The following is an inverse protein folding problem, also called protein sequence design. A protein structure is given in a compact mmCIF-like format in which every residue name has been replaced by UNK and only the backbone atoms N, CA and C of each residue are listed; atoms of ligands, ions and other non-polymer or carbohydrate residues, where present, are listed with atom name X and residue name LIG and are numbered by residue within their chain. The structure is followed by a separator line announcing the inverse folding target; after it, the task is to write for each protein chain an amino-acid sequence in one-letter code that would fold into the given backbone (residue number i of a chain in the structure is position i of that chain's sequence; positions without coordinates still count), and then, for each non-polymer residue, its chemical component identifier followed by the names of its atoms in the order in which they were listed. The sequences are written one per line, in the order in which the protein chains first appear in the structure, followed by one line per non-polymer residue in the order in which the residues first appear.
data_IF_370062484938
#
_entry.id   IF_370062484938
#
_cell.length_a   1.000
_cell.length_b   1.000
_cell.length_c   1.000
_cell.angle_alpha   90.00
_cell.angle_beta   90.00
_cell.angle_gamma   90.00
#
_symmetry.space_group_name_H-M   'P 1'
#
loop_
_entity.id
_entity.type
_entity.pdbx_description
1 polymer ?
#
# COMPACT_ATOMS: atom_id res chain seq x y z
N UNK A 1 39.01 -68.30 -30.01
CA UNK A 1 38.97 -68.11 -28.33
C UNK A 1 37.41 -67.05 -28.32
N UNK A 2 36.36 -67.05 -28.44
CA UNK A 2 35.65 -66.38 -27.91
C UNK A 2 35.35 -65.87 -26.59
N UNK A 3 35.17 -64.78 -25.95
CA UNK A 3 34.74 -64.50 -24.85
C UNK A 3 33.17 -64.11 -25.12
N UNK A 4 32.05 -64.69 -24.33
CA UNK A 4 30.73 -64.56 -24.56
C UNK A 4 30.38 -63.41 -23.93
N UNK A 5 29.60 -62.52 -24.76
CA UNK A 5 28.95 -60.94 -24.51
C UNK A 5 27.78 -61.51 -23.62
N UNK A 6 28.52 -60.83 -22.33
CA UNK A 6 27.20 -61.20 -21.06
C UNK A 6 26.08 -60.39 -21.30
N UNK A 7 25.04 -61.14 -21.49
CA UNK A 7 23.17 -60.21 -21.27
C UNK A 7 22.83 -59.49 -19.90
N UNK A 8 22.82 -58.41 -20.50
CA UNK A 8 22.40 -57.39 -19.38
C UNK A 8 21.18 -58.01 -19.40
N UNK A 9 20.52 -57.74 -17.60
CA UNK A 9 19.12 -58.46 -17.51
C UNK A 9 18.43 -57.74 -17.98
N UNK A 10 16.72 -57.89 -18.80
CA UNK A 10 15.99 -56.82 -19.14
C UNK A 10 15.15 -57.30 -17.72
N UNK A 11 14.87 -55.60 -17.46
CA UNK A 11 13.65 -55.44 -16.75
C UNK A 11 13.62 -54.92 -15.58
N UNK A 12 14.89 -54.29 -14.93
CA UNK A 12 14.71 -53.23 -13.95
C UNK A 12 14.25 -51.72 -14.80
N UNK A 13 13.13 -51.40 -14.43
CA UNK A 13 11.83 -50.67 -14.52
C UNK A 13 12.67 -49.37 -13.88
N UNK A 14 13.73 -47.94 -14.42
CA UNK A 14 14.26 -46.76 -14.08
C UNK A 14 13.08 -45.84 -13.38
N UNK A 15 12.77 -46.49 -12.46
CA UNK A 15 12.23 -45.26 -11.46
C UNK A 15 12.04 -43.67 -11.87
N UNK A 16 11.14 -43.23 -12.46
CA UNK A 16 11.69 -41.93 -13.01
C UNK A 16 12.36 -40.84 -12.02
N UNK A 17 13.73 -40.55 -11.94
CA UNK A 17 14.10 -39.39 -11.38
C UNK A 17 13.20 -38.42 -10.26
N UNK A 18 12.44 -38.10 -11.78
CA UNK A 18 11.58 -36.85 -10.90
C UNK A 18 10.53 -37.24 -10.05
N UNK A 19 9.78 -38.57 -9.60
CA UNK A 19 8.92 -39.08 -8.83
C UNK A 19 9.30 -38.98 -7.57
N UNK A 20 10.80 -39.36 -6.91
CA UNK A 20 10.63 -38.39 -5.50
C UNK A 20 11.00 -36.99 -5.25
N UNK A 21 10.98 -36.73 -6.34
CA UNK A 21 11.65 -34.81 -6.29
C UNK A 21 10.36 -34.44 -6.09
N UNK A 22 8.96 -34.81 -7.07
CA UNK A 22 7.95 -34.31 -6.70
C UNK A 22 7.41 -34.66 -5.56
N UNK A 23 7.05 -36.20 -4.99
CA UNK A 23 6.45 -36.50 -3.39
C UNK A 23 7.74 -35.62 -2.83
N UNK A 24 8.74 -35.37 -2.83
CA UNK A 24 9.36 -34.10 -1.78
C UNK A 24 8.73 -33.14 -1.59
N UNK A 25 8.52 -32.67 -2.77
CA UNK A 25 7.65 -31.07 -3.07
C UNK A 25 6.38 -31.47 -2.18
N UNK A 26 5.70 -32.35 -2.98
CA UNK A 26 3.61 -31.90 -2.15
C UNK A 26 3.95 -32.45 -0.81
N UNK A 27 5.04 -33.46 -0.26
CA UNK A 27 4.86 -33.55 1.06
C UNK A 27 5.68 -32.57 1.93
N UNK A 28 6.24 -31.76 1.63
CA UNK A 28 6.73 -30.43 2.05
C UNK A 28 5.50 -29.44 2.47
N UNK A 29 5.70 -29.32 1.29
CA UNK A 29 4.14 -27.86 0.82
C UNK A 29 2.66 -28.53 2.00
N UNK A 30 2.58 -30.09 1.95
CA UNK A 30 1.48 -30.40 2.75
C UNK A 30 2.08 -30.06 4.34
N UNK A 31 2.95 -31.06 4.74
CA UNK A 31 4.06 -30.48 5.67
C UNK A 31 3.68 -29.10 6.64
N UNK A 32 4.47 -28.27 5.52
CA UNK A 32 4.43 -27.02 5.93
C UNK A 32 2.99 -25.93 6.43
N UNK A 33 1.81 -26.42 5.58
CA UNK A 33 0.37 -25.97 5.34
C UNK A 33 0.08 -26.28 6.62
N UNK A 34 -0.37 -28.14 6.97
CA UNK A 34 -0.53 -28.34 8.23
C UNK A 34 -0.04 -27.67 9.32
N UNK A 35 1.54 -27.72 9.37
CA UNK A 35 1.97 -27.18 10.69
C UNK A 35 1.39 -25.24 11.09
N UNK A 36 1.50 -24.82 9.99
CA UNK A 36 1.27 -23.43 10.21
C UNK A 36 -0.07 -23.37 10.72
N UNK A 37 -0.62 -23.94 10.02
CA UNK A 37 -2.47 -23.74 10.31
C UNK A 37 -2.11 -24.51 11.47
N UNK A 38 -1.69 -25.11 12.14
CA UNK A 38 -2.44 -25.98 14.03
C UNK A 38 -1.60 -25.16 14.57
N UNK A 39 -0.59 -23.81 14.29
CA UNK A 39 0.26 -22.90 15.41
C UNK A 39 -0.25 -22.21 15.10
N UNK A 40 -1.16 -21.91 14.12
CA UNK A 40 -1.95 -20.58 13.87
C UNK A 40 -3.66 -20.82 14.24
N UNK A 41 -3.82 -22.22 14.23
CA UNK A 41 -5.39 -22.27 14.50
C UNK A 41 -5.83 -21.23 15.41
N UNK A 42 -6.87 -20.62 14.73
CA UNK A 42 -7.47 -19.42 15.34
C UNK A 42 -7.91 -19.73 16.82
N UNK A 43 -8.49 -18.96 17.94
CA UNK A 43 -9.05 -19.07 18.89
C UNK A 43 -10.67 -18.97 18.64
N UNK A 44 -11.59 -19.80 18.12
CA UNK A 44 -12.96 -19.73 17.92
C UNK A 44 -13.59 -19.64 19.25
N UNK A 45 -12.95 -19.66 20.37
CA UNK A 45 -14.25 -19.60 21.44
C UNK A 45 -14.96 -18.44 21.33
N UNK A 46 -16.27 -18.41 21.35
CA UNK A 46 -17.05 -17.59 21.19
C UNK A 46 -17.28 -17.12 19.93
N UNK A 47 -16.80 -17.72 18.87
CA UNK A 47 -16.72 -17.27 17.05
C UNK A 47 -17.54 -18.56 16.41
N UNK A 48 -17.53 -19.75 17.27
CA UNK A 48 -18.28 -21.08 16.46
C UNK A 48 -19.86 -20.78 16.48
N UNK A 49 -20.31 -21.13 14.99
CA UNK A 49 -21.39 -20.86 14.50
C UNK A 49 -21.54 -19.53 13.92
N UNK A 50 -20.94 -18.75 13.77
CA UNK A 50 -21.55 -16.88 13.74
C UNK A 50 -21.16 -17.12 12.11
N UNK A 51 -22.31 -17.04 11.20
CA UNK A 51 -22.41 -16.36 9.98
C UNK A 51 -21.54 -15.03 9.84
N UNK A 52 -21.19 -15.43 8.85
CA UNK A 52 -20.46 -13.99 7.95
C UNK A 52 -21.24 -13.24 7.85
N UNK A 53 -20.84 -11.99 8.35
CA UNK A 53 -21.60 -10.45 8.02
C UNK A 53 -21.76 -10.13 6.38
N UNK A 54 -23.00 -9.98 5.88
CA UNK A 54 -22.26 -10.03 4.27
C UNK A 54 -23.43 -8.64 4.16
N UNK A 55 -22.68 -7.40 3.54
CA UNK A 55 -23.41 -5.79 3.08
C UNK A 55 -23.41 -5.99 2.15
N UNK A 56 -24.95 -5.76 1.60
CA UNK A 56 -25.08 -5.66 0.37
C UNK A 56 -25.05 -4.56 -0.66
N UNK A 57 -25.17 -4.35 -1.98
CA UNK A 57 -25.07 -2.75 -2.17
C UNK A 57 -26.34 -2.08 -2.00
N UNK A 58 -27.83 -2.43 -1.56
CA UNK A 58 -28.84 -2.35 -0.91
C UNK A 58 -28.66 -1.60 0.57
N UNK A 59 -27.65 -2.14 1.38
CA UNK A 59 -27.53 -1.68 2.57
C UNK A 59 -26.86 0.00 2.67
N UNK A 60 -26.75 0.34 1.52
CA UNK A 60 -25.97 1.58 1.51
C UNK A 60 -26.53 2.90 1.64
N UNK A 61 -26.57 3.56 2.28
CA UNK A 61 -26.78 4.73 2.26
C UNK A 61 -25.92 5.89 1.79
N UNK A 62 -26.33 6.45 0.53
CA UNK A 62 -25.45 7.78 -0.24
C UNK A 62 -25.92 8.55 -0.45
N UNK A 63 -25.50 9.67 -0.65
CA UNK A 63 -25.71 11.42 -1.34
C UNK A 63 -25.91 10.84 -2.65
N UNK A 64 -27.21 10.89 -2.98
CA UNK A 64 -27.80 10.59 -4.35
C UNK A 64 -26.20 11.45 -5.57
N UNK A 65 -25.81 12.25 -5.24
CA UNK A 65 -25.27 13.21 -5.70
C UNK A 65 -23.68 12.65 -6.00
N UNK A 66 -23.46 11.85 -5.32
CA UNK A 66 -22.39 11.03 -4.88
C UNK A 66 -22.42 9.55 -5.61
N UNK A 67 -23.40 8.99 -6.55
CA UNK A 67 -23.05 7.59 -6.30
C UNK A 67 -24.76 7.19 -6.83
N UNK A 68 -24.86 6.08 -7.49
CA UNK A 68 -25.91 5.25 -8.02
C UNK A 68 -25.91 4.03 -7.33
N UNK A 69 -27.37 3.47 -6.98
CA UNK A 69 -27.50 2.18 -6.68
C UNK A 69 -27.46 1.36 -7.89
N UNK A 70 -27.00 0.26 -7.89
CA UNK A 70 -26.91 -0.88 -9.45
C UNK A 70 -27.09 -1.91 -8.83
N UNK A 71 -27.95 -3.00 -9.58
CA UNK A 71 -28.41 -3.90 -9.03
C UNK A 71 -27.54 -4.93 -8.63
N UNK A 72 -26.19 -4.69 -9.21
CA UNK A 72 -24.67 -5.46 -8.89
C UNK A 72 -24.14 -4.74 -7.84
N UNK A 73 -24.91 -3.59 -7.26
CA UNK A 73 -23.76 -2.75 -5.99
C UNK A 73 -24.14 -1.74 -6.25
N UNK A 74 -22.85 -0.72 -5.33
CA UNK A 74 -23.37 0.36 -5.59
C UNK A 74 -22.17 1.29 -6.16
N UNK A 75 -22.27 2.24 -7.36
CA UNK A 75 -21.66 2.88 -8.43
C UNK A 75 -21.67 4.08 -7.44
N UNK A 76 -19.68 4.42 -7.55
CA UNK A 76 -19.40 5.37 -6.24
C UNK A 76 -18.90 6.28 -7.84
N UNK A 77 -19.11 7.88 -7.74
CA UNK A 77 -17.81 8.78 -8.40
C UNK A 77 -17.12 9.49 -7.62
N UNK A 78 -16.46 9.66 -8.59
CA UNK A 78 -15.15 10.67 -7.81
C UNK A 78 -16.14 12.45 -7.35
N UNK A 79 -15.73 12.32 -6.05
CA UNK A 79 -15.66 13.52 -5.82
C UNK A 79 -14.63 14.53 -6.38
N UNK A 80 -15.45 15.51 -7.03
CA UNK A 80 -14.07 16.70 -7.68
C UNK A 80 -12.90 17.03 -6.99
N UNK A 81 -11.90 16.86 -7.97
CA UNK A 81 -10.25 17.02 -7.02
C UNK A 81 -9.63 17.44 -6.60
N UNK A 82 -10.65 18.06 -5.06
CA UNK A 82 -10.23 18.66 -3.91
C UNK A 82 -11.53 17.82 -2.93
N UNK A 83 -12.42 17.15 -3.04
CA UNK A 83 -13.34 16.96 -2.15
C UNK A 83 -13.16 15.60 -1.88
N UNK A 84 -13.75 15.12 -0.43
CA UNK A 84 -13.74 13.74 0.05
C UNK A 84 -15.12 13.91 0.35
N UNK A 85 -15.64 12.04 0.09
CA UNK A 85 -17.24 11.56 -0.20
C UNK A 85 -17.35 10.51 1.22
N UNK A 86 -17.86 10.94 1.68
CA UNK A 86 -18.06 9.82 2.88
C UNK A 86 -19.71 8.77 2.27
N UNK A 87 -19.57 7.96 2.66
CA UNK A 87 -20.33 7.02 2.34
C UNK A 87 -21.01 5.97 3.31
N UNK A 88 -22.48 6.25 3.57
CA UNK A 88 -22.70 5.28 5.11
C UNK A 88 -23.58 4.23 5.01
N UNK A 89 -22.79 2.94 5.67
CA UNK A 89 -23.86 1.61 5.49
C UNK A 89 -25.07 1.46 6.64
N UNK A 90 -26.06 1.70 6.26
CA UNK A 90 -27.56 1.22 6.78
C UNK A 90 -27.54 0.16 8.25
N UNK A 91 -26.53 -0.93 7.76
CA UNK A 91 -26.34 -1.99 9.06
C UNK A 91 -25.03 -1.67 9.63
N UNK A 92 -25.11 -1.51 11.17
CA UNK A 92 -24.50 -1.03 11.89
C UNK A 92 -24.59 -1.76 13.22
N UNK A 93 -23.89 -2.44 14.04
CA UNK A 93 -23.97 -2.51 15.19
C UNK A 93 -23.58 -4.13 15.57
N UNK A 94 -22.08 -4.40 15.27
CA UNK A 94 -21.37 -5.84 15.60
C UNK A 94 -20.15 -5.62 16.36
N UNK A 95 -19.65 -6.53 17.47
CA UNK A 95 -18.15 -6.80 17.63
C UNK A 95 -17.49 -6.85 16.51
N UNK A 96 -16.52 -6.36 16.70
CA UNK A 96 -15.12 -5.64 15.62
C UNK A 96 -14.33 -6.86 15.52
N UNK A 97 -14.08 -7.82 16.94
CA UNK A 97 -13.17 -8.95 17.37
C UNK A 97 -13.60 -10.25 16.62
N UNK A 98 -15.27 -9.99 16.80
CA UNK A 98 -16.15 -11.60 16.02
C UNK A 98 -15.68 -11.39 14.22
N UNK A 99 -15.09 -10.36 13.68
CA UNK A 99 -15.31 -10.26 12.52
C UNK A 99 -14.08 -9.75 11.81
N UNK A 100 -13.04 -10.43 12.17
CA UNK A 100 -11.76 -9.69 11.88
C UNK A 100 -11.19 -9.80 10.42
N UNK A 101 -12.18 -10.06 9.74
CA UNK A 101 -12.20 -10.21 8.16
C UNK A 101 -12.62 -9.60 7.40
N UNK A 102 -11.99 -8.68 6.79
CA UNK A 102 -13.06 -8.25 5.54
C UNK A 102 -12.53 -8.60 4.13
N UNK A 103 -13.76 -9.00 2.81
CA UNK A 103 -13.41 -9.46 1.83
C UNK A 103 -14.36 -8.18 1.15
N UNK A 104 -13.36 -8.09 0.06
CA UNK A 104 -14.27 -6.96 -0.61
C UNK A 104 -13.96 -7.21 -2.28
N UNK A 105 -15.30 -6.29 -3.06
CA UNK A 105 -14.83 -6.34 -4.36
C UNK A 105 -15.30 -5.05 -4.86
N UNK A 106 -14.59 -4.58 -5.86
CA UNK A 106 -14.75 -3.19 -6.29
C UNK A 106 -14.14 -3.43 -8.01
N UNK A 107 -15.23 -3.39 -8.98
CA UNK A 107 -15.66 -3.87 -10.03
C UNK A 107 -15.08 -1.92 -10.51
N UNK A 108 -14.85 -2.26 -12.08
CA UNK A 108 -14.68 -1.22 -12.92
C UNK A 108 -13.90 -0.21 -11.80
N UNK A 109 -12.40 -0.18 -10.99
CA UNK A 109 -11.21 0.55 -10.69
C UNK A 109 -10.70 1.24 -11.54
N UNK A 110 -11.34 2.66 -11.31
CA UNK A 110 -10.79 3.90 -11.80
C UNK A 110 -9.11 3.57 -11.28
N UNK A 111 -8.04 4.20 -11.55
CA UNK A 111 -6.89 4.27 -11.30
C UNK A 111 -6.54 5.30 -10.47
N UNK A 112 -7.11 6.29 -10.44
CA UNK A 112 -7.51 7.73 -9.75
C UNK A 112 -7.85 8.31 -8.66
N UNK A 113 -9.12 7.11 -8.43
CA UNK A 113 -10.36 7.19 -7.56
C UNK A 113 -9.70 6.48 -6.53
N UNK A 114 -9.03 6.77 -5.01
CA UNK A 114 -9.36 6.40 -3.62
C UNK A 114 -10.64 5.94 -2.64
N UNK A 115 -10.45 4.54 -2.70
CA UNK A 115 -11.83 4.04 -1.91
C UNK A 115 -10.77 3.44 -0.53
N UNK A 116 -11.35 4.11 0.45
CA UNK A 116 -10.82 3.58 2.17
C UNK A 116 -12.27 3.03 2.79
N UNK A 117 -12.26 1.99 3.39
CA UNK A 117 -13.18 1.52 4.43
C UNK A 117 -13.04 2.83 5.96
N UNK A 118 -14.29 3.14 6.07
CA UNK A 118 -13.84 3.72 7.11
C UNK A 118 -14.95 3.31 8.66
N UNK A 119 -14.81 3.48 9.75
CA UNK A 119 -15.57 2.83 11.16
C UNK A 119 -15.69 3.89 12.37
N UNK A 120 -16.50 3.78 13.03
CA UNK A 120 -16.41 4.39 14.84
C UNK A 120 -17.15 3.38 15.22
N UNK A 121 -16.53 3.11 16.47
CA UNK A 121 -17.11 2.73 17.55
C UNK A 121 -17.45 2.90 18.85
N UNK A 122 -18.42 2.76 19.54
CA UNK A 122 -18.92 2.75 20.47
C UNK A 122 -18.15 3.35 21.42
N UNK A 123 -16.80 2.94 21.74
CA UNK A 123 -15.86 3.50 22.56
C UNK A 123 -15.71 5.07 21.88
N UNK A 124 -15.42 5.36 21.07
CA UNK A 124 -14.86 6.68 20.37
C UNK A 124 -15.99 6.43 19.36
N UNK A 125 -16.89 7.57 19.45
CA UNK A 125 -18.57 7.79 18.60
C UNK A 125 -16.96 9.30 17.75
N UNK A 126 -17.00 9.88 18.22
CA UNK A 126 -16.32 11.61 17.70
C UNK A 126 -15.28 11.10 16.48
N UNK A 127 -14.77 10.27 16.55
CA UNK A 127 -13.40 9.59 15.73
C UNK A 127 -13.63 8.37 14.56
N UNK A 128 -13.54 8.98 13.66
CA UNK A 128 -13.31 8.54 12.23
C UNK A 128 -12.26 7.66 12.24
N UNK A 129 -11.86 6.13 12.07
CA UNK A 129 -11.01 5.41 11.61
C UNK A 129 -11.18 5.15 10.34
N UNK A 130 -10.05 5.13 9.56
CA UNK A 130 -9.44 4.13 8.13
C UNK A 130 -8.62 3.09 7.78
N UNK A 131 -9.23 2.52 6.87
CA UNK A 131 -8.25 1.92 6.11
C UNK A 131 -8.48 1.80 4.98
N UNK A 132 -7.34 1.94 3.80
CA UNK A 132 -7.32 1.68 2.73
C UNK A 132 -7.58 0.18 1.86
N UNK A 133 -8.62 0.50 0.80
CA UNK A 133 -9.04 -1.09 0.20
C UNK A 133 -8.40 -0.78 -0.98
N UNK A 134 -7.46 -0.28 -1.79
CA UNK A 134 -6.85 -0.30 -2.96
C UNK A 134 -5.66 -0.52 -2.86
N UNK A 135 -5.10 -0.72 -1.97
CA UNK A 135 -3.64 -1.73 -1.75
C UNK A 135 -3.23 -2.98 -2.84
N UNK A 136 -4.93 -3.56 -3.21
CA UNK A 136 -4.88 -4.11 -4.52
C UNK A 136 -5.30 -4.31 -5.79
N UNK A 137 -4.24 -4.21 -6.31
CA UNK A 137 -4.46 -3.65 -8.02
C UNK A 137 -5.54 -4.70 -8.76
N UNK A 138 -6.47 -5.73 -8.02
CA UNK A 138 -6.87 -6.27 -8.37
C UNK A 138 -8.35 -5.82 -8.40
N UNK A 139 -8.86 -4.97 -7.51
CA UNK A 139 -9.97 -4.40 -7.05
C UNK A 139 -10.51 -5.54 -6.09
N UNK A 140 -10.22 -6.50 -5.87
CA UNK A 140 -10.64 -7.80 -4.91
C UNK A 140 -9.45 -8.19 -3.70
N UNK A 141 -10.08 -8.59 -2.40
CA UNK A 141 -8.93 -8.74 -1.48
C UNK A 141 -9.86 -9.29 -0.15
N UNK A 142 -8.82 -9.73 0.34
CA UNK A 142 -9.13 -9.66 2.11
C UNK A 142 -8.63 -9.22 2.95
N UNK A 143 -8.77 -8.35 3.75
CA UNK A 143 -8.11 -7.55 4.75
C UNK A 143 -8.30 -8.19 5.70
N UNK A 144 -7.36 -8.06 6.77
CA UNK A 144 -7.47 -8.38 7.93
C UNK A 144 -6.96 -7.43 8.98
N UNK A 145 -7.87 -7.09 9.72
CA UNK A 145 -8.33 -5.88 10.65
C UNK A 145 -7.59 -6.84 12.03
N UNK A 146 -7.37 -7.72 12.63
CA UNK A 146 -7.31 -8.08 13.52
C UNK A 146 -6.24 -7.39 13.85
N UNK A 147 -4.77 -7.17 13.42
CA UNK A 147 -4.02 -6.40 14.13
C UNK A 147 -4.00 -4.56 13.67
N UNK A 148 -4.97 -3.99 13.44
CA UNK A 148 -5.89 -2.34 13.63
C UNK A 148 -5.80 -2.65 15.26
N UNK A 149 -5.45 -1.59 15.81
CA UNK A 149 -5.63 -1.47 17.19
C UNK A 149 -6.86 -0.61 17.65
N UNK A 150 -7.57 -0.08 16.47
CA UNK A 150 -8.40 0.67 16.21
C UNK A 150 -9.79 -0.52 16.07
N UNK A 151 -9.16 -1.79 15.53
CA UNK A 151 -10.86 -2.49 15.26
C UNK A 151 -11.20 -3.15 16.38
N UNK A 152 -11.84 -2.34 17.28
CA UNK A 152 -12.43 -2.86 18.73
C UNK A 152 -13.44 -2.52 19.26
N UNK A 153 -13.95 -3.44 19.93
CA UNK A 153 -15.23 -2.90 20.30
C UNK A 153 -16.66 -3.09 19.75
N UNK A 154 -17.91 -2.35 19.68
CA UNK A 154 -19.13 -2.55 19.08
C UNK A 154 -18.57 -1.50 18.01
N UNK A 155 -18.87 -2.14 16.73
CA UNK A 155 -18.85 -0.74 15.95
C UNK A 155 -20.34 0.09 14.87
N UNK A 156 -20.64 1.01 15.56
CA UNK A 156 -21.48 1.98 15.68
C UNK A 156 -21.77 2.73 14.09
N UNK A 157 -20.62 2.98 13.70
CA UNK A 157 -20.57 3.49 12.13
C UNK A 157 -19.89 2.56 11.30
N UNK A 158 -20.17 2.43 10.02
CA UNK A 158 -19.23 1.82 9.11
C UNK A 158 -19.54 2.50 7.52
N UNK A 159 -18.39 2.81 7.35
CA UNK A 159 -18.94 3.43 5.61
C UNK A 159 -17.65 3.29 4.72
N UNK A 160 -17.38 4.33 3.54
CA UNK A 160 -16.71 4.01 2.92
C UNK A 160 -16.39 5.66 2.62
N UNK A 161 -14.83 6.27 2.43
CA UNK A 161 -14.74 7.29 1.81
C UNK A 161 -13.75 7.35 0.61
N UNK A 162 -14.23 8.26 -0.49
CA UNK A 162 -14.19 8.19 -1.83
C UNK A 162 -13.07 9.39 -1.72
N UNK A 163 -12.52 9.01 -2.37
CA UNK A 163 -11.01 10.87 -2.68
C UNK A 163 -10.68 10.54 -3.91
N UNK A 164 -10.01 11.48 -4.09
CA UNK A 164 -9.34 11.62 -6.12
C UNK A 164 -10.40 11.09 -6.80
N UNK A 165 -9.45 10.48 -7.93
CA UNK A 165 -10.33 10.73 -9.28
C UNK A 165 -10.62 11.39 -10.20
N UNK A 166 -10.93 11.56 -11.53
CA UNK A 166 -11.17 12.50 -12.21
C UNK A 166 -13.07 12.62 -12.18
N UNK A 167 -13.69 13.73 -12.65
CA UNK A 167 -14.88 13.80 -12.80
C UNK A 167 -15.44 13.06 -13.97
N UNK A 168 -16.06 12.53 -13.72
CA UNK A 168 -16.32 10.67 -14.57
C UNK A 168 -16.14 9.35 -14.49
N UNK A 169 -14.76 9.59 -13.55
CA UNK A 169 -14.23 8.40 -12.69
C UNK A 169 -14.82 7.65 -12.37
N UNK A 170 -15.55 6.49 -12.24
CA UNK A 170 -16.64 5.40 -11.71
C UNK A 170 -15.84 4.26 -10.81
N UNK A 171 -16.19 3.92 -9.56
CA UNK A 171 -16.17 2.44 -9.51
C UNK A 171 -17.35 1.73 -8.39
N UNK A 172 -17.32 -0.04 -8.92
CA UNK A 172 -18.66 -0.09 -8.28
C UNK A 172 -18.25 -1.17 -7.15
N UNK A 173 -18.69 -1.09 -5.99
CA UNK A 173 -18.12 -1.98 -4.94
C UNK A 173 -19.50 -2.75 -4.98
N UNK A 174 -19.37 -3.89 -5.10
CA UNK A 174 -19.96 -4.86 -5.40
C UNK A 174 -20.50 -6.15 -3.60
N UNK A 175 -19.39 -6.36 -3.32
CA UNK A 175 -19.92 -7.16 -2.09
C UNK A 175 -18.63 -6.41 -0.65
N UNK A 176 -19.17 -6.68 0.43
CA UNK A 176 -18.26 -6.50 1.23
C UNK A 176 -18.86 -7.52 2.54
N UNK A 177 -17.98 -8.55 2.85
CA UNK A 177 -17.98 -9.56 3.65
C UNK A 177 -17.58 -9.25 4.49
N UNK A 178 -17.84 -9.69 5.95
CA UNK A 178 -17.08 -9.76 7.18
C UNK A 178 -17.29 -11.17 7.45
N UNK A 179 -15.81 -12.19 7.85
CA UNK A 179 -15.68 -13.00 8.41
C UNK A 179 -15.21 -13.36 9.48
N UNK A 180 -15.55 -14.28 10.64
CA UNK A 180 -15.03 -14.80 11.80
C UNK A 180 -13.90 -15.41 11.71
N UNK A 181 -13.25 -15.15 12.43
CA UNK A 181 -12.03 -16.17 12.24
C UNK A 181 -12.42 -17.81 11.83
N UNK A 182 -11.13 -18.39 11.75
CA UNK A 182 -11.45 -19.70 11.32
C UNK A 182 -10.32 -20.44 10.49
N UNK A 183 -10.00 -21.57 10.02
CA UNK A 183 -9.20 -22.20 9.66
C UNK A 183 -8.90 -22.21 7.94
N UNK A 184 -10.42 -22.29 7.48
CA UNK A 184 -10.50 -21.99 6.14
C UNK A 184 -9.98 -20.94 5.55
N UNK A 185 -10.54 -19.79 6.38
CA UNK A 185 -10.26 -18.29 6.31
C UNK A 185 -8.71 -17.91 6.66
N UNK A 186 -8.23 -18.49 7.27
CA UNK A 186 -6.84 -18.25 7.48
C UNK A 186 -6.05 -18.69 6.11
N UNK A 187 -6.59 -19.92 5.80
CA UNK A 187 -5.35 -19.99 4.77
C UNK A 187 -6.19 -19.16 2.78
N UNK A 188 -7.58 -18.71 3.18
CA UNK A 188 -7.86 -17.82 1.92
C UNK A 188 -7.59 -16.56 2.66
N UNK A 189 -6.94 -16.30 3.23
CA UNK A 189 -6.11 -14.73 4.08
C UNK A 189 -4.49 -15.20 3.30
N UNK A 190 -3.72 -16.36 3.44
CA UNK A 190 -2.67 -16.55 2.74
C UNK A 190 -2.72 -16.48 1.33
N UNK A 191 -3.63 -17.22 0.66
CA UNK A 191 -3.40 -17.04 -0.51
C UNK A 191 -4.23 -15.59 -1.29
N UNK A 192 -5.09 -15.05 -0.42
CA UNK A 192 -5.32 -13.74 -0.59
C UNK A 192 -3.98 -12.63 -1.05
N UNK A 193 -3.36 -12.91 -0.15
CA UNK A 193 -1.86 -11.54 0.06
C UNK A 193 -1.12 -12.08 -0.77
N UNK A 194 -0.86 -13.67 -1.14
CA UNK A 194 -0.18 -14.45 -1.97
C UNK A 194 -0.72 -14.20 -3.62
N UNK A 195 -1.31 -13.57 -3.71
CA UNK A 195 -2.42 -13.31 -4.94
C UNK A 195 -2.32 -11.64 -5.30
N UNK A 196 -2.52 -10.97 -3.75
CA UNK A 196 -2.62 -9.58 -4.00
C UNK A 196 -1.69 -8.79 -4.95
N UNK A 197 -1.60 -7.85 -5.76
CA UNK A 197 -1.15 -7.07 -6.50
C UNK A 197 -0.88 -5.73 -5.90
N UNK A 198 0.48 -5.47 -5.69
CA UNK A 198 1.26 -4.51 -5.01
C UNK A 198 0.77 -2.88 -5.80
N UNK A 199 -0.05 -1.72 -5.49
CA UNK A 199 0.19 -0.91 -6.06
C UNK A 199 1.55 -0.21 -6.30
N UNK A 200 1.75 0.64 -7.40
CA UNK A 200 3.35 1.35 -6.60
C UNK A 200 3.29 2.15 -5.32
N UNK A 201 4.29 1.33 -4.28
CA UNK A 201 4.98 2.21 -3.58
C UNK A 201 6.01 2.56 -3.35
N UNK A 202 6.13 3.67 -2.82
CA UNK A 202 7.16 4.87 -3.01
C UNK A 202 8.48 3.92 -1.98
N UNK A 203 8.31 2.62 -1.27
CA UNK A 203 9.20 2.38 -0.68
C UNK A 203 10.78 1.69 -1.44
N UNK A 204 11.68 1.56 -1.23
CA UNK A 204 12.84 1.07 -1.68
C UNK A 204 12.12 -0.17 -2.48
N UNK A 205 13.05 -0.14 -3.92
CA UNK A 205 13.25 -1.75 -4.54
C UNK A 205 13.98 -3.02 -3.32
N UNK A 206 14.15 -2.63 -2.54
CA UNK A 206 15.36 -3.43 -2.07
C UNK A 206 14.53 -3.64 -0.19
N UNK A 207 13.47 -3.39 -0.59
CA UNK A 207 12.21 -4.05 0.51
C UNK A 207 10.94 -5.13 -0.01
N UNK A 208 11.69 -6.20 0.65
CA UNK A 208 10.79 -7.32 0.30
C UNK A 208 8.75 -7.45 0.89
N UNK A 209 8.62 -6.37 0.62
CA UNK A 209 7.19 -6.39 0.61
C UNK A 209 6.61 -7.43 -0.83
N UNK A 210 6.76 -8.53 -0.32
CA UNK A 210 6.53 -9.22 -1.91
C UNK A 210 4.94 -9.93 -1.63
N UNK A 211 4.14 -9.22 -0.58
CA UNK A 211 2.75 -9.06 -0.66
C UNK A 211 2.20 -8.20 0.04
N UNK A 212 0.98 -8.17 0.89
CA UNK A 212 0.21 -7.16 1.26
C UNK A 212 1.27 -6.95 2.56
N UNK A 213 1.24 -5.31 3.09
CA UNK A 213 2.20 -5.06 4.00
C UNK A 213 1.32 -5.48 5.28
N UNK A 214 0.51 -5.98 5.46
CA UNK A 214 0.30 -6.70 6.71
C UNK A 214 -0.12 -8.16 6.70
N UNK A 215 0.81 -8.83 5.41
CA UNK A 215 0.90 -10.35 4.95
C UNK A 215 1.46 -11.29 6.25
N UNK A 216 0.82 -11.89 6.82
CA UNK A 216 1.27 -12.97 8.11
C UNK A 216 2.27 -14.08 7.82
N UNK A 217 2.50 -14.06 6.25
CA UNK A 217 3.30 -14.89 5.76
C UNK A 217 3.58 -14.61 4.86
N UNK A 218 5.12 -14.51 4.48
CA UNK A 218 5.66 -13.69 3.34
C UNK A 218 6.52 -14.54 2.29
N UNK A 219 5.80 -14.84 1.22
CA UNK A 219 6.34 -15.94 -0.28
C UNK A 219 7.46 -16.65 -0.19
N UNK A 220 8.24 -15.60 0.02
CA UNK A 220 9.73 -15.47 -0.55
C UNK A 220 9.97 -16.70 0.95
N UNK A 221 9.94 -16.32 2.16
CA UNK A 221 10.28 -17.23 3.32
C UNK A 221 9.86 -18.47 3.24
N UNK A 222 8.44 -18.25 2.86
CA UNK A 222 7.83 -19.77 2.63
C UNK A 222 7.85 -20.49 1.58
N UNK A 223 8.37 -19.78 0.84
CA UNK A 223 8.79 -21.27 -0.32
C UNK A 223 10.64 -21.42 0.18
N UNK A 224 11.20 -20.51 0.65
CA UNK A 224 12.21 -20.94 1.19
C UNK A 224 12.58 -22.32 1.95
N UNK A 225 11.61 -22.19 3.41
CA UNK A 225 10.96 -23.26 4.27
C UNK A 225 10.80 -24.73 3.14
N UNK A 226 9.69 -24.12 2.03
CA UNK A 226 9.23 -25.43 1.26
C UNK A 226 10.78 -26.02 0.50
N UNK A 227 11.24 -25.15 -0.25
CA UNK A 227 12.53 -25.60 -0.95
C UNK A 227 13.60 -26.19 -0.36
N UNK A 228 14.04 -25.66 1.08
CA UNK A 228 14.54 -26.21 2.25
C UNK A 228 13.88 -27.59 2.98
N UNK A 229 13.23 -27.36 3.34
CA UNK A 229 12.14 -29.24 3.63
C UNK A 229 12.24 -29.79 2.57
N UNK A 230 11.67 -29.47 1.65
CA UNK A 230 11.69 -30.95 -0.02
C UNK A 230 13.17 -30.90 -0.13
N UNK A 231 14.42 -30.68 -0.32
CA UNK A 231 15.47 -30.92 -0.10
C UNK A 231 16.31 -31.85 0.77
N UNK A 232 15.71 -31.63 1.85
CA UNK A 232 16.05 -32.36 2.84
C UNK A 232 15.45 -33.60 3.28
N UNK A 233 14.13 -33.65 2.66
CA UNK A 233 13.16 -35.47 2.32
C UNK A 233 13.96 -35.64 0.98
N UNK A 234 14.16 -35.49 0.35
CA UNK A 234 14.82 -35.67 -0.64
C UNK A 234 16.67 -36.52 -0.87
N UNK A 235 17.31 -35.33 0.26
CA UNK A 235 18.58 -36.02 0.90
C UNK A 235 18.04 -37.70 1.55
N UNK A 236 17.40 -37.47 2.31
CA UNK A 236 17.27 -38.13 3.40
C UNK A 236 16.92 -39.39 2.63
N UNK A 237 15.82 -39.09 1.70
CA UNK A 237 15.56 -40.51 0.76
C UNK A 237 16.58 -41.15 0.29
N UNK A 238 17.47 -40.38 -0.21
CA UNK A 238 18.46 -40.83 -1.11
C UNK A 238 19.46 -41.50 -0.04
N UNK A 239 19.55 -40.76 1.49
CA UNK A 239 21.06 -41.33 2.12
C UNK A 239 20.40 -43.20 2.47
N UNK A 240 19.27 -43.00 3.05
CA UNK A 240 18.69 -44.32 2.96
C UNK A 240 18.63 -45.12 2.08
N UNK A 241 19.18 -44.92 0.59
CA UNK A 241 19.08 -45.62 -0.49
C UNK A 241 20.81 -45.94 -0.93
N UNK A 242 21.51 -45.11 -0.29
CA UNK A 242 23.22 -44.84 -1.03
C UNK A 242 23.48 -45.82 -0.30
N UNK A 243 23.33 -45.92 0.72
CA UNK A 243 23.54 -47.52 1.93
C UNK A 243 23.54 -48.69 0.59
N UNK A 244 22.37 -48.61 0.16
CA UNK A 244 21.98 -50.27 -0.73
C UNK A 244 22.43 -50.68 -2.04
N UNK A 245 23.21 -49.19 -2.51
CA UNK A 245 24.20 -49.67 -3.98
C UNK A 245 24.28 -48.50 -4.87
N UNK A 246 25.30 -47.32 -4.27
CA UNK A 246 25.39 -45.78 -5.14
C UNK A 246 24.22 -45.27 -6.02
N UNK A 247 23.44 -45.04 -6.28
CA UNK A 247 23.08 -44.05 -6.82
C UNK A 247 23.28 -42.57 -6.96
N UNK A 248 24.05 -42.14 -8.19
CA UNK A 248 24.45 -40.31 -8.10
C UNK A 248 23.47 -39.29 -8.26
N UNK A 249 23.10 -38.54 -7.22
CA UNK A 249 21.95 -37.76 -7.14
C UNK A 249 21.59 -37.19 -8.83
N UNK A 250 20.24 -37.62 -8.89
CA UNK A 250 19.82 -37.21 -10.44
C UNK A 250 19.81 -35.69 -10.58
N UNK A 251 20.48 -35.25 -11.67
CA UNK A 251 20.52 -33.76 -11.36
C UNK A 251 19.46 -33.27 -12.22
N UNK A 252 18.33 -33.52 -12.66
CA UNK A 252 17.00 -33.99 -13.26
C UNK A 252 15.69 -33.74 -11.78
N UNK A 253 16.11 -34.31 -11.17
CA UNK A 253 15.51 -34.06 -9.55
C UNK A 253 15.90 -33.07 -8.93
N UNK A 254 17.19 -32.99 -8.49
CA UNK A 254 17.62 -31.81 -8.26
C UNK A 254 16.89 -30.25 -8.79
N UNK A 255 17.25 -30.54 -10.28
CA UNK A 255 16.48 -29.55 -10.99
C UNK A 255 15.13 -28.71 -10.63
N UNK A 256 14.60 -30.35 -10.54
CA UNK A 256 13.05 -29.96 -10.20
C UNK A 256 12.51 -29.25 -9.00
N UNK A 257 13.22 -29.54 -7.86
CA UNK A 257 13.31 -29.30 -6.77
C UNK A 257 13.30 -27.78 -6.64
N UNK A 258 14.50 -27.68 -7.22
CA UNK A 258 14.60 -25.32 -7.57
C UNK A 258 13.76 -24.67 -8.36
N UNK A 259 13.58 -25.18 -9.65
CA UNK A 259 12.95 -24.56 -10.62
C UNK A 259 11.30 -24.64 -10.03
N UNK A 260 10.86 -25.28 -9.91
CA UNK A 260 9.21 -25.08 -9.14
C UNK A 260 9.03 -23.83 -8.23
N UNK A 261 9.48 -24.41 -7.27
CA UNK A 261 9.24 -22.98 -5.92
C UNK A 261 9.82 -21.49 -6.76
N UNK A 262 10.45 -21.70 -7.55
CA UNK A 262 11.57 -20.45 -7.82
C UNK A 262 10.44 -19.84 -9.12
N UNK A 263 10.22 -20.88 -9.64
CA UNK A 263 9.44 -20.45 -10.64
C UNK A 263 7.70 -20.10 -10.43
N UNK A 264 7.37 -20.35 -9.49
CA UNK A 264 5.84 -20.12 -8.63
C UNK A 264 6.66 -18.39 -8.06
N UNK A 265 7.69 -18.23 -7.48
CA UNK A 265 8.36 -17.24 -7.02
C UNK A 265 8.40 -15.98 -8.13
N UNK A 266 8.91 -16.39 -9.09
CA UNK A 266 8.75 -15.52 -10.31
C UNK A 266 7.76 -15.23 -10.84
N UNK A 267 6.96 -15.94 -11.56
CA UNK A 267 6.03 -16.02 -11.85
C UNK A 267 4.45 -14.89 -11.10
N UNK A 268 4.68 -14.95 -10.02
CA UNK A 268 3.87 -13.89 -8.99
C UNK A 268 4.36 -12.35 -9.09
N UNK A 269 5.72 -12.48 -9.32
CA UNK A 269 6.61 -11.05 -9.59
C UNK A 269 6.01 -10.68 -10.40
N UNK A 270 6.28 -11.31 -11.88
CA UNK A 270 6.20 -11.17 -13.04
C UNK A 270 4.15 -10.54 -13.25
N UNK A 271 3.07 -11.32 -12.74
CA UNK A 271 2.32 -10.31 -12.44
C UNK A 271 1.81 -9.07 -11.93
N UNK A 272 2.57 -9.07 -11.11
CA UNK A 272 2.86 -7.57 -10.02
C UNK A 272 3.12 -6.71 -11.07
N UNK A 273 3.98 -6.99 -11.72
CA UNK A 273 4.47 -5.75 -12.94
C UNK A 273 4.02 -5.89 -14.03
N UNK A 274 3.02 -6.96 -14.65
CA UNK A 274 2.02 -6.43 -15.65
C UNK A 274 1.09 -5.83 -15.51
N UNK A 275 0.53 -6.23 -14.29
CA UNK A 275 -0.84 -5.45 -13.89
C UNK A 275 -0.28 -4.04 -13.21
N UNK A 276 0.61 -3.23 -12.50
CA UNK A 276 1.77 -2.16 -12.85
C UNK A 276 1.66 -1.20 -13.70
N UNK A 277 2.34 -1.98 -14.49
CA UNK A 277 2.43 -1.27 -16.19
C UNK A 277 1.28 -1.51 -16.82
N UNK A 278 0.69 -1.75 -16.90
CA UNK A 278 -0.98 -2.18 -17.45
C UNK A 278 -1.69 -0.37 -16.48
N UNK A 279 -1.55 0.06 -15.52
CA UNK A 279 -2.24 0.51 -14.48
C UNK A 279 -1.40 2.18 -15.01
N UNK A 280 -0.27 1.86 -15.17
CA UNK A 280 0.54 2.83 -15.35
C UNK A 280 0.11 3.25 -16.96
N UNK A 281 0.43 2.42 -17.46
CA UNK A 281 -0.10 2.73 -19.15
C UNK A 281 -1.78 3.36 -19.12
N UNK A 282 -2.76 2.86 -18.19
CA UNK A 282 -4.10 3.37 -18.35
C UNK A 282 -3.92 4.86 -17.57
N UNK A 283 -3.45 5.03 -16.92
CA UNK A 283 -3.18 6.59 -15.83
C UNK A 283 -2.59 7.54 -17.12
N UNK A 284 -1.04 7.12 -17.42
CA UNK A 284 -0.68 8.25 -18.46
C UNK A 284 -0.26 8.05 -19.49
N UNK A 285 -0.43 7.17 -20.52
CA UNK A 285 -0.78 7.23 -21.95
C UNK A 285 -1.20 8.01 -22.69
N UNK A 286 -0.39 8.64 -23.34
CA UNK A 286 -0.99 9.57 -24.61
C UNK A 286 -0.97 10.91 -23.54
N UNK A 287 -0.41 11.13 -22.76
CA UNK A 287 -0.89 12.45 -21.74
C UNK A 287 0.61 13.23 -21.83
N UNK A 288 0.51 14.89 -21.67
CA UNK A 288 1.50 15.66 -21.32
C UNK A 288 2.40 15.39 -20.36
N UNK A 289 3.57 15.83 -20.42
CA UNK A 289 4.08 15.67 -18.89
C UNK A 289 3.21 16.97 -17.81
N UNK A 290 2.87 17.60 -17.99
CA UNK A 290 2.07 18.68 -16.92
C UNK A 290 0.45 17.95 -16.97
N UNK A 291 -0.07 17.11 -17.82
CA UNK A 291 -1.17 16.76 -17.09
C UNK A 291 -0.80 14.60 -16.38
N UNK A 292 0.14 14.28 -17.02
CA UNK A 292 0.54 13.40 -16.17
C UNK A 292 1.22 13.57 -14.75
N UNK A 293 1.65 14.95 -14.33
CA UNK A 293 1.61 15.56 -13.04
C UNK A 293 0.32 15.95 -12.22
N UNK A 294 -0.59 16.56 -12.60
CA UNK A 294 -2.20 16.27 -12.67
C UNK A 294 -2.89 15.32 -12.30
N UNK A 295 -2.19 14.20 -12.57
CA UNK A 295 -2.96 12.96 -12.52
C UNK A 295 -1.85 11.69 -11.20
N UNK A 296 -0.75 12.50 -11.13
CA UNK A 296 0.14 11.93 -10.01
C UNK A 296 -0.58 11.91 -8.77
N UNK A 297 -0.20 11.11 -7.46
CA UNK A 297 -0.57 10.95 -6.68
C UNK A 297 0.10 12.50 -5.64
N UNK A 298 0.89 13.24 -6.36
CA UNK A 298 1.53 14.43 -5.72
C UNK A 298 0.84 15.93 -6.30
N UNK A 299 -0.26 15.41 -7.37
CA UNK A 299 -0.92 16.35 -8.12
C UNK A 299 -1.10 17.74 -7.17
N UNK A 300 -1.99 17.80 -6.13
CA UNK A 300 -2.21 18.77 -5.02
C UNK A 300 -0.77 19.63 -4.53
N UNK A 301 0.51 19.39 -5.15
CA UNK A 301 2.07 19.79 -4.54
C UNK A 301 2.33 20.37 -5.98
N UNK A 302 1.99 19.55 -7.09
CA UNK A 302 2.07 20.15 -8.54
C UNK A 302 1.20 21.38 -8.73
N UNK A 303 -0.20 21.36 -8.63
CA UNK A 303 -0.95 22.18 -8.48
C UNK A 303 -0.74 23.63 -7.69
N UNK A 304 -0.07 23.65 -6.59
CA UNK A 304 0.06 24.45 -5.58
C UNK A 304 1.52 25.15 -5.96
N UNK A 305 2.56 24.49 -6.77
CA UNK A 305 3.78 25.02 -7.06
C UNK A 305 3.46 25.78 -8.71
N UNK A 306 2.90 25.20 -9.26
CA UNK A 306 2.65 25.84 -10.47
C UNK A 306 1.65 27.36 -10.09
N UNK A 307 0.82 27.30 -9.26
CA UNK A 307 -0.01 28.08 -8.97
C UNK A 307 1.09 29.41 -8.23
N UNK A 308 2.40 29.15 -7.47
CA UNK A 308 3.08 29.90 -7.17
C UNK A 308 3.93 30.52 -7.98
N UNK A 309 4.34 30.05 -9.09
CA UNK A 309 4.61 30.30 -10.73
C UNK A 309 4.34 31.21 -11.34
N UNK A 310 2.86 30.83 -11.51
CA UNK A 310 2.37 31.75 -12.38
C UNK A 310 1.45 32.66 -12.21
N UNK A 311 1.48 33.47 -10.87
CA UNK A 311 0.44 33.52 -10.01
C UNK A 311 0.57 34.73 -9.12
N UNK A 312 1.98 34.33 -8.00
CA UNK A 312 2.57 34.91 -6.87
C UNK A 312 4.08 35.03 -7.03
N UNK A 313 4.80 34.54 -7.64
CA UNK A 313 6.12 34.74 -7.65
C UNK A 313 6.68 35.61 -9.05
N UNK A 314 7.75 36.06 -8.83
CA UNK A 314 8.25 36.79 -10.45
C UNK A 314 8.71 35.25 -11.57
N UNK A 315 8.46 36.37 -12.72
CA UNK A 315 8.73 35.27 -13.87
C UNK A 315 10.19 35.07 -13.79
N UNK A 316 10.99 36.05 -13.12
CA UNK A 316 12.80 35.73 -13.35
C UNK A 316 13.04 34.85 -12.16
N UNK A 317 13.97 33.99 -12.54
CA UNK A 317 14.20 32.91 -10.99
C UNK A 317 14.54 34.05 -9.56
N UNK A 318 13.99 32.92 -8.61
CA UNK A 318 13.90 33.79 -7.36
C UNK A 318 14.40 33.13 -6.16
N UNK A 319 15.24 33.61 -5.00
CA UNK A 319 15.49 32.64 -3.96
C UNK A 319 14.32 32.62 -3.02
N UNK A 320 13.51 30.88 -2.87
CA UNK A 320 12.94 30.63 -2.07
C UNK A 320 13.18 29.66 -0.84
N UNK A 321 12.58 29.90 0.60
CA UNK A 321 13.41 29.62 1.49
C UNK A 321 12.46 28.23 1.92
N UNK A 322 12.32 26.98 2.01
CA UNK A 322 11.05 26.45 2.47
C UNK A 322 11.54 25.58 4.35
N UNK A 323 10.64 26.08 4.77
CA UNK A 323 10.36 26.42 6.46
C UNK A 323 9.50 24.77 6.68
N UNK A 324 10.12 23.67 6.82
CA UNK A 324 9.33 22.13 7.55
C UNK A 324 9.94 21.97 8.66
N UNK A 325 9.09 21.49 9.67
CA UNK A 325 9.81 20.77 10.80
C UNK A 325 9.32 19.18 10.49
N UNK A 326 10.64 18.67 9.77
CA UNK A 326 10.49 17.22 8.85
C UNK A 326 11.56 16.78 8.25
N UNK A 327 12.70 15.94 8.63
CA UNK A 327 13.77 15.46 8.31
C UNK A 327 13.60 14.38 7.20
N UNK A 328 13.57 14.80 5.34
CA UNK A 328 13.69 13.99 4.46
C UNK A 328 12.14 13.87 4.31
N UNK A 329 11.65 15.10 4.34
CA UNK A 329 10.14 15.42 4.04
C UNK A 329 9.62 15.37 2.58
N UNK A 330 8.58 14.35 2.22
CA UNK A 330 8.24 14.05 0.98
C UNK A 330 7.78 15.32 -0.11
N UNK A 331 7.00 16.39 0.85
CA UNK A 331 6.36 17.09 0.05
C UNK A 331 6.92 18.33 -0.30
N UNK A 332 7.99 18.57 1.20
CA UNK A 332 8.65 20.12 0.49
C UNK A 332 9.87 19.61 -0.36
N UNK A 333 10.71 18.31 -0.50
CA UNK A 333 11.92 17.97 -1.42
C UNK A 333 10.88 18.08 -2.99
N UNK A 334 9.41 17.83 -2.77
CA UNK A 334 9.43 17.63 -4.69
C UNK A 334 8.61 18.83 -4.95
N UNK A 335 8.07 19.51 -3.94
CA UNK A 335 7.80 21.07 -4.22
C UNK A 335 8.77 21.75 -4.60
N UNK A 336 10.17 21.39 -4.11
CA UNK A 336 11.11 22.38 -4.59
C UNK A 336 11.77 21.60 -5.78
N UNK A 337 11.57 20.77 -6.36
CA UNK A 337 11.54 20.40 -7.80
C UNK A 337 10.66 20.75 -8.60
N UNK A 338 9.17 20.92 -8.62
CA UNK A 338 8.09 21.52 -8.77
C UNK A 338 8.59 23.11 -9.20
N UNK A 339 8.89 23.63 -8.39
CA UNK A 339 9.30 25.27 -8.12
C UNK A 339 10.77 25.49 -8.81
N UNK A 340 11.15 24.80 -9.86
CA UNK A 340 12.27 24.73 -10.82
C UNK A 340 11.95 25.87 -11.95
N UNK A 341 12.33 27.09 -12.27
CA UNK A 341 14.13 27.69 -11.90
C UNK A 341 14.13 27.96 -10.73
N UNK A 342 13.18 28.37 -9.80
CA UNK A 342 13.11 29.12 -8.89
C UNK A 342 14.28 28.17 -7.96
N UNK A 343 15.19 29.19 -7.53
CA UNK A 343 16.31 28.72 -6.18
C UNK A 343 15.60 28.29 -4.95
N UNK A 344 15.94 27.31 -4.77
CA UNK A 344 14.66 26.95 -3.23
C UNK A 344 15.87 26.25 -2.25
N UNK A 345 15.76 26.73 -1.01
CA UNK A 345 16.35 25.78 -0.22
C UNK A 345 15.88 25.57 1.19
N UNK A 346 16.03 24.60 1.76
CA UNK A 346 15.45 23.77 2.53
C UNK A 346 15.86 23.85 3.76
N UNK A 347 14.95 24.18 5.10
CA UNK A 347 15.67 24.44 6.18
C UNK A 347 14.41 23.71 7.21
N UNK A 348 15.20 22.96 8.56
CA UNK A 348 13.75 22.51 9.20
C UNK A 348 13.96 23.18 10.48
N UNK A 349 14.13 24.28 10.63
CA UNK A 349 14.24 25.22 11.50
C UNK A 349 14.09 26.93 11.24
N UNK A 350 13.95 27.55 11.85
CA UNK A 350 14.88 29.39 11.49
C UNK A 350 15.48 29.38 10.76
N UNK A 351 15.73 29.82 9.70
CA UNK A 351 16.82 30.18 8.72
C UNK A 351 17.80 31.20 9.71
N UNK A 352 19.06 30.70 9.68
CA UNK A 352 19.78 31.85 10.57
C UNK A 352 19.39 33.69 9.81
N UNK A 353 19.59 34.16 10.55
CA UNK A 353 19.08 35.72 10.36
C UNK A 353 19.96 36.08 8.69
N UNK A 354 21.54 36.23 9.31
CA UNK A 354 22.43 36.41 7.69
C UNK A 354 22.13 35.58 6.74
N UNK A 355 20.96 34.65 5.97
CA UNK A 355 21.07 34.29 4.89
C UNK A 355 19.82 34.85 4.57
N UNK A 356 18.91 35.33 5.30
CA UNK A 356 17.66 36.20 4.88
C UNK A 356 18.16 37.85 4.38
N UNK A 357 17.86 37.55 2.92
CA UNK A 357 18.27 39.23 2.43
C UNK A 357 16.67 39.49 1.70
N UNK A 358 16.94 41.21 1.88
CA UNK A 358 15.65 41.46 1.29
C UNK A 358 15.21 41.03 0.08
N UNK A 359 13.79 41.22 -0.19
CA UNK A 359 13.43 40.25 -1.60
C UNK A 359 13.27 39.37 -1.23
N UNK A 360 13.96 37.83 -0.37
CA UNK A 360 14.01 36.82 -0.55
C UNK A 360 12.21 36.26 -0.18
N UNK A 361 12.29 34.96 -0.51
CA UNK A 361 10.54 34.31 -0.23
C UNK A 361 10.88 33.30 0.52
N UNK A 362 9.79 33.58 1.64
CA UNK A 362 9.58 32.40 2.70
C UNK A 362 8.43 31.64 2.85
N UNK A 363 8.47 29.91 2.22
CA UNK A 363 8.05 29.06 2.28
C UNK A 363 7.47 28.27 3.64
N UNK A 364 6.32 28.52 4.39
CA UNK A 364 5.84 27.91 5.54
C UNK A 364 5.13 26.53 5.20
N UNK A 365 5.91 25.32 5.20
CA UNK A 365 4.88 24.61 5.12
C UNK A 365 4.12 23.59 6.31
N UNK A 366 2.52 23.54 6.46
CA UNK A 366 2.21 23.02 7.71
C UNK A 366 2.48 24.02 9.01
N UNK A 367 2.17 23.70 10.02
CA UNK A 367 2.27 24.20 11.18
C UNK A 367 3.74 24.34 11.78
N UNK A 368 4.42 25.61 12.09
CA UNK A 368 5.62 25.14 12.81
C UNK A 368 5.71 26.13 14.19
N UNK A 369 5.77 24.73 15.05
CA UNK A 369 5.73 25.58 16.68
C UNK A 369 6.53 26.26 16.81
N UNK A 370 5.92 27.27 17.52
CA UNK A 370 5.68 28.36 17.69
C UNK A 370 6.12 29.70 16.97
N UNK A 371 5.89 29.28 15.87
CA UNK A 371 5.91 30.09 14.80
C UNK A 371 4.19 30.97 14.87
N UNK A 372 4.16 32.18 14.85
CA UNK A 372 3.16 33.16 14.49
C UNK A 372 3.27 34.20 13.63
N UNK A 373 2.43 34.71 12.88
CA UNK A 373 2.24 35.54 12.09
C UNK A 373 1.17 36.97 12.26
N UNK A 374 2.01 37.96 12.96
CA UNK A 374 1.23 39.03 13.49
C UNK A 374 0.93 39.91 12.18
N UNK A 375 -0.39 40.19 11.87
CA UNK A 375 -1.10 40.56 10.68
C UNK A 375 -1.18 42.28 10.48
N UNK A 376 -1.18 42.72 12.33
CA UNK A 376 -0.90 43.91 12.66
C UNK A 376 0.81 44.68 12.08
N UNK A 377 1.24 43.97 12.43
CA UNK A 377 3.07 44.55 12.23
C UNK A 377 3.86 43.99 11.41
N UNK A 378 3.23 42.77 10.11
CA UNK A 378 3.65 42.29 9.28
C UNK A 378 4.98 41.77 9.68
N UNK A 379 4.97 40.98 10.63
CA UNK A 379 6.25 40.11 11.62
C UNK A 379 5.87 39.00 11.51
N UNK A 380 6.55 37.60 11.34
CA UNK A 380 6.82 36.51 11.78
C UNK A 380 7.13 36.94 12.85
N UNK A 381 7.10 35.96 14.15
CA UNK A 381 7.16 35.84 15.44
C UNK A 381 7.56 34.37 16.17
N UNK A 382 8.62 34.18 16.30
CA UNK A 382 9.25 32.24 16.82
C UNK A 382 8.98 32.81 18.54
N UNK A 383 8.63 31.69 18.91
CA UNK A 383 8.68 31.51 20.68
C UNK A 383 10.14 32.06 21.39
N UNK A 384 11.33 32.20 20.76
CA UNK A 384 12.32 32.54 21.41
C UNK A 384 12.52 34.07 21.04
N UNK A 385 11.43 35.02 21.11
CA UNK A 385 12.03 36.05 20.54
C UNK A 385 12.51 36.77 19.57
N UNK A 386 12.91 35.84 18.44
CA UNK A 386 13.33 36.23 16.97
C UNK A 386 11.87 36.72 15.82
N UNK A 387 11.99 37.10 15.31
CA UNK A 387 10.96 38.21 14.38
C UNK A 387 11.77 38.66 13.24
N UNK A 388 10.79 38.06 12.22
CA UNK A 388 11.43 38.25 10.29
C UNK A 388 10.20 39.98 9.98
N UNK A 389 10.22 40.81 9.64
CA UNK A 389 9.01 41.28 8.76
C UNK A 389 9.05 41.01 7.78
N UNK A 390 8.09 40.30 7.42
CA UNK A 390 7.63 39.54 6.35
C UNK A 390 5.92 39.71 6.04
N UNK A 391 6.13 40.23 4.16
CA UNK A 391 4.67 40.14 3.84
C UNK A 391 3.58 38.94 3.44
N UNK A 392 2.26 38.60 4.25
CA UNK A 392 1.92 37.60 3.79
C UNK A 392 1.84 37.37 1.91
N UNK A 393 2.15 36.39 1.03
CA UNK A 393 1.61 37.06 -0.20
C UNK A 393 0.80 35.49 -0.46
N UNK A 394 0.89 34.85 -0.18
CA UNK A 394 -0.35 33.64 -0.65
C UNK A 394 -0.43 32.63 0.61
N UNK A 395 -1.55 32.42 0.75
CA UNK A 395 -1.95 31.43 1.70
C UNK A 395 -2.59 30.27 1.10
N UNK A 396 -2.48 28.67 1.47
CA UNK A 396 -3.20 27.45 1.02
C UNK A 396 -3.28 26.34 2.09
N UNK A 397 -3.83 25.25 2.21
CA UNK A 397 -3.66 24.34 2.79
C UNK A 397 -2.74 23.48 2.61
N UNK A 398 -1.48 23.75 2.28
CA UNK A 398 -0.48 23.52 2.11
C UNK A 398 1.01 24.19 2.69
N UNK A 399 0.84 25.63 2.78
CA UNK A 399 1.38 26.67 3.52
C UNK A 399 1.60 27.55 3.40
N UNK A 400 1.70 28.87 3.56
CA UNK A 400 2.31 30.03 3.40
C UNK A 400 3.16 30.64 3.15
N UNK A 401 3.24 31.80 1.80
CA UNK A 401 4.29 32.32 1.53
C UNK A 401 4.38 33.89 1.74
N UNK A 402 5.64 33.89 2.26
CA UNK A 402 5.64 35.43 2.82
C UNK A 402 7.12 36.27 1.79
N UNK A 403 7.07 37.09 1.82
CA UNK A 403 8.08 38.14 1.25
C UNK A 403 9.12 38.79 2.10
N UNK A 404 10.35 38.79 2.48
CA UNK A 404 11.18 39.19 3.82
C UNK A 404 11.55 40.30 2.96
N UNK A 405 11.12 41.14 4.26
CA UNK A 405 11.57 42.72 4.15
C UNK A 405 13.02 42.79 5.46
N UNK A 406 13.84 42.91 4.74
CA UNK A 406 15.24 42.90 5.97
C UNK A 406 15.45 44.13 5.84
N UNK A 407 15.13 45.42 5.53
CA UNK A 407 15.26 46.50 5.78
C UNK A 407 14.85 47.17 7.51
N UNK A 408 14.70 46.34 8.30
CA UNK A 408 14.31 46.41 9.89
C UNK A 408 14.51 45.50 10.57
N UNK A 409 15.67 44.50 10.46
CA UNK A 409 16.15 43.88 11.76
C UNK A 409 16.43 44.77 12.92
N UNK A 410 16.02 45.04 14.08
CA UNK A 410 16.41 45.11 15.27
C UNK A 410 17.06 44.04 15.50
N UNK A 411 18.30 44.28 15.68
CA UNK A 411 19.49 43.32 16.56
C UNK A 411 18.94 43.18 18.17
N UNK A 412 17.85 42.45 18.52
CA UNK A 412 17.65 42.22 19.75
C UNK A 412 18.17 41.02 20.47
#
# INVERSE_FOLDING_TARGET
MDTPMDSMPPGQKRTPCALPAIAALAISAITLIMGYVLWHMPDTTGTDGLAPLEISGSDIMFDPHLGKRLPQGVEVQAPGADQQSILLLSRTGFQAEQYPLLHYRIANRSPGLKIALFWRSSATPETTRFVDLQQNLTGQGILSLEHNTWWKGTITDLGFNIQGGRPGDTSIIRDLKFSPPGTITLLQTILADWTSVEAWSMSSINFLFNASPHSRLSPVVATACWLGLALLLYAGWNFKQYHRLFPRPCRGGLLLLIAIPWLMLYARWQLNYWTQLNETRQLYSGKTQNEKHLLAEDAVIYRYAQHLKNQVLPQSPARIIILRKAYRDYLRLKLQYYLLPHNSYNYDSFPQADYLQNGDYLLILGDIPGLQYNQANKRLEWTQGRHLRAKLLDESPLGRLYQVDSSGEDQG
#
